data_IF_304001005887
#
_entry.id   IF_304001005887
#
_cell.length_a   1.000
_cell.length_b   1.000
_cell.length_c   1.000
_cell.angle_alpha   90.00
_cell.angle_beta   90.00
_cell.angle_gamma   90.00
#
_symmetry.space_group_name_H-M   'P 1'
#
loop_
_entity.id
_entity.type
_entity.pdbx_description
1 polymer ?
#
# COMPACT_ATOMS: atom_id res chain seq x y z
N UNK A 1 -18.57 15.49 13.77
CA UNK A 1 -17.66 15.05 12.49
C UNK A 1 -17.31 16.15 11.47
N UNK A 2 -15.65 15.67 11.31
CA UNK A 2 -15.39 17.22 10.81
C UNK A 2 -14.95 16.43 8.89
N UNK A 3 -14.51 17.67 8.27
CA UNK A 3 -14.10 17.37 6.75
C UNK A 3 -12.75 16.58 6.97
N UNK A 4 -11.76 16.97 7.82
CA UNK A 4 -10.70 16.36 8.02
C UNK A 4 -11.10 14.75 8.22
N UNK A 5 -11.88 14.51 9.55
CA UNK A 5 -12.61 13.30 9.52
C UNK A 5 -12.53 12.26 8.20
N UNK A 6 -13.51 13.08 7.39
CA UNK A 6 -13.42 12.46 6.23
C UNK A 6 -12.66 11.62 5.12
N UNK A 7 -11.07 12.77 5.42
CA UNK A 7 -10.05 12.49 4.69
C UNK A 7 -9.33 11.50 5.12
N UNK A 8 -9.28 11.22 6.30
CA UNK A 8 -8.80 10.10 7.54
C UNK A 8 -9.59 8.67 6.75
N UNK A 9 -10.92 8.62 6.91
CA UNK A 9 -11.66 7.47 6.10
C UNK A 9 -11.67 6.82 4.79
N UNK A 10 -11.22 8.36 4.27
CA UNK A 10 -10.90 7.68 2.42
C UNK A 10 -10.13 6.93 2.33
N UNK A 11 -8.44 6.96 2.88
CA UNK A 11 -8.22 5.01 2.05
C UNK A 11 -8.86 4.31 2.91
N UNK A 12 -9.19 3.82 4.00
CA UNK A 12 -9.65 2.91 4.30
C UNK A 12 -10.78 2.08 3.63
N UNK A 13 -11.70 3.48 3.24
CA UNK A 13 -12.50 3.19 1.90
C UNK A 13 -12.61 2.57 0.93
N UNK A 14 -12.09 3.32 0.60
CA UNK A 14 -10.86 2.98 -0.79
C UNK A 14 -10.56 1.54 -0.89
N UNK A 15 -9.74 1.24 0.47
CA UNK A 15 -8.79 -0.30 0.72
C UNK A 15 -10.36 -1.54 0.33
N UNK A 16 -11.29 -1.10 1.50
CA UNK A 16 -12.24 -2.15 1.22
C UNK A 16 -12.89 -2.29 -0.13
N UNK A 17 -13.43 -1.00 -0.68
CA UNK A 17 -14.31 -0.65 -1.72
C UNK A 17 -13.19 -1.88 -2.84
N UNK A 18 -12.36 -1.00 -2.96
CA UNK A 18 -11.91 -1.58 -4.33
C UNK A 18 -10.57 -2.27 -4.00
N UNK A 19 -9.64 -2.08 -3.00
CA UNK A 19 -8.32 -3.03 -3.06
C UNK A 19 -8.70 -4.54 -2.65
N UNK A 20 -9.65 -4.57 -1.45
CA UNK A 20 -9.87 -6.37 -1.49
C UNK A 20 -10.64 -6.84 -1.79
N UNK A 21 -11.49 -6.33 -2.69
CA UNK A 21 -12.33 -7.63 -4.14
C UNK A 21 -11.10 -7.79 -4.90
N UNK A 22 -10.35 -6.63 -5.53
CA UNK A 22 -9.17 -7.01 -5.95
C UNK A 22 -8.09 -7.80 -6.16
N UNK A 23 -7.85 -8.00 -4.57
CA UNK A 23 -7.22 -8.86 -3.98
C UNK A 23 -7.69 -10.27 -4.44
N UNK A 24 -8.99 -10.52 -3.75
CA UNK A 24 -9.39 -11.76 -3.84
C UNK A 24 -9.66 -12.12 -5.33
N UNK A 25 -10.43 -11.64 -6.13
CA UNK A 25 -10.16 -11.77 -7.66
C UNK A 25 -8.56 -12.09 -8.34
N UNK A 26 -7.61 -11.59 -7.66
CA UNK A 26 -6.29 -12.08 -8.04
C UNK A 26 -5.66 -13.03 -7.75
N UNK A 27 -6.25 -13.60 -6.45
CA UNK A 27 -5.61 -14.86 -5.43
C UNK A 27 -6.41 -15.91 -6.34
N UNK A 28 -8.12 -16.01 -6.10
CA UNK A 28 -8.73 -16.83 -6.76
C UNK A 28 -8.12 -17.30 -8.37
N UNK A 29 -7.80 -16.36 -9.14
CA UNK A 29 -6.96 -16.10 -10.59
C UNK A 29 -5.47 -16.88 -10.84
N UNK A 30 -4.88 -16.90 -9.82
CA UNK A 30 -3.57 -17.03 -9.61
C UNK A 30 -3.45 -18.61 -9.08
N UNK A 31 -4.61 -19.12 -8.53
CA UNK A 31 -4.91 -20.74 -7.84
C UNK A 31 -6.23 -21.47 -8.87
N UNK A 32 -7.03 -21.08 -10.06
CA UNK A 32 -6.85 -21.36 -11.03
C UNK A 32 -5.75 -21.89 -12.42
N UNK A 33 -5.02 -20.61 -12.20
CA UNK A 33 -4.04 -20.64 -13.34
C UNK A 33 -3.35 -21.95 -12.77
N UNK A 34 -2.80 -21.74 -11.48
CA UNK A 34 -2.12 -23.10 -10.58
C UNK A 34 -2.50 -24.42 -11.67
N UNK A 35 -3.95 -24.45 -11.20
CA UNK A 35 -4.57 -25.46 -11.06
C UNK A 35 -4.57 -26.08 -12.68
N UNK A 36 -4.96 -25.20 -13.78
CA UNK A 36 -4.71 -25.57 -15.09
C UNK A 36 -3.06 -25.87 -15.82
N UNK A 37 -2.19 -25.83 -14.73
CA UNK A 37 -1.21 -25.62 -15.41
C UNK A 37 -0.57 -27.18 -14.97
N UNK A 38 -1.00 -27.66 -13.39
CA UNK A 38 -0.36 -28.35 -12.48
C UNK A 38 -1.25 -29.46 -12.70
N UNK A 39 -2.35 -29.24 -11.98
CA UNK A 39 -3.54 -30.35 -11.91
C UNK A 39 -4.57 -30.47 -13.29
N UNK A 40 -4.05 -29.72 -13.87
CA UNK A 40 -4.86 -29.52 -15.66
C UNK A 40 -6.42 -29.64 -15.36
N UNK A 41 -7.11 -29.11 -14.41
CA UNK A 41 -8.41 -29.05 -14.19
C UNK A 41 -8.82 -27.91 -15.82
N UNK A 42 -9.97 -28.02 -16.09
CA UNK A 42 -10.19 -27.12 -17.33
C UNK A 42 -10.63 -26.03 -17.15
N UNK A 43 -9.84 -25.12 -16.47
CA UNK A 43 -10.70 -24.00 -16.45
C UNK A 43 -10.51 -23.03 -17.59
N UNK A 44 -11.22 -22.17 -17.96
CA UNK A 44 -10.49 -20.64 -19.45
C UNK A 44 -9.45 -20.84 -19.46
N UNK A 45 -8.94 -20.63 -20.86
CA UNK A 45 -7.88 -20.57 -21.20
C UNK A 45 -7.20 -18.84 -20.53
N UNK A 46 -8.25 -17.92 -20.65
CA UNK A 46 -7.65 -16.79 -20.22
C UNK A 46 -7.18 -16.56 -18.76
N UNK A 47 -7.69 -17.50 -17.49
CA UNK A 47 -7.38 -16.85 -16.11
C UNK A 47 -5.92 -16.81 -16.10
N UNK A 48 -4.78 -17.43 -16.88
CA UNK A 48 -3.55 -16.47 -16.30
C UNK A 48 -3.45 -14.94 -17.15
N UNK A 49 -3.98 -14.89 -18.11
CA UNK A 49 -4.26 -13.39 -18.86
C UNK A 49 -4.93 -12.10 -17.83
N UNK A 50 -5.83 -13.30 -17.39
CA UNK A 50 -6.65 -11.87 -16.55
C UNK A 50 -6.28 -11.60 -15.08
N UNK A 51 -5.60 -12.90 -14.60
CA UNK A 51 -4.45 -12.90 -13.24
C UNK A 51 -3.75 -11.74 -13.12
N UNK A 52 -3.29 -11.63 -14.86
CA UNK A 52 -2.00 -10.80 -14.87
C UNK A 52 -2.65 -9.45 -15.13
N UNK A 53 -3.63 -8.97 -15.21
CA UNK A 53 -4.54 -7.65 -16.15
C UNK A 53 -4.87 -7.18 -14.69
N UNK A 54 -5.36 -7.93 -14.10
CA UNK A 54 -5.73 -7.50 -12.62
C UNK A 54 -4.62 -7.65 -11.87
N UNK A 55 -3.66 -8.19 -11.88
CA UNK A 55 -2.69 -7.71 -10.65
C UNK A 55 -2.09 -6.81 -11.00
N UNK A 56 -1.77 -5.88 -12.84
CA UNK A 56 -1.16 -4.64 -12.74
C UNK A 56 -2.07 -3.82 -12.19
N UNK A 57 -3.78 -3.91 -12.18
CA UNK A 57 -4.33 -2.69 -11.35
C UNK A 57 -4.05 -2.60 -10.38
N UNK A 58 -4.55 -4.04 -9.71
CA UNK A 58 -4.38 -4.08 -8.16
C UNK A 58 -2.46 -3.62 -7.42
N UNK A 59 -1.68 -3.96 -7.93
CA UNK A 59 -0.42 -3.04 -8.15
C UNK A 59 -0.42 -1.67 -8.27
N UNK A 60 -1.23 -1.01 -9.07
CA UNK A 60 -1.01 0.23 -9.42
C UNK A 60 -1.97 1.15 -8.20
N UNK A 61 -3.31 0.32 -7.82
CA UNK A 61 -4.14 0.66 -6.97
C UNK A 61 -3.62 1.19 -5.94
N UNK A 62 -3.03 0.12 -5.22
CA UNK A 62 -2.07 -0.06 -3.76
C UNK A 62 -1.28 1.09 -3.90
N UNK A 63 -0.08 1.03 -4.68
CA UNK A 63 0.57 2.71 -4.96
C UNK A 63 -0.84 3.84 -4.52
N UNK A 64 -1.72 3.65 -5.64
CA UNK A 64 -1.89 5.01 -5.27
C UNK A 64 -2.87 5.39 -4.18
N UNK A 65 -3.59 4.11 -3.58
CA UNK A 65 -4.07 4.37 -2.59
C UNK A 65 -2.78 4.67 -1.30
N UNK A 66 -1.82 4.40 -1.29
CA UNK A 66 -0.91 4.62 0.08
C UNK A 66 -0.25 6.14 -0.20
N UNK A 67 -0.29 6.65 -1.68
CA UNK A 67 -0.09 8.09 -1.78
C UNK A 67 -1.21 8.79 -1.36
N UNK A 68 -2.07 8.40 -1.21
CA UNK A 68 -3.33 9.19 -0.99
C UNK A 68 -3.69 8.86 0.08
N UNK A 69 -3.45 8.12 1.26
CA UNK A 69 -3.05 8.23 2.72
C UNK A 69 -2.13 9.13 3.35
N UNK A 70 -0.50 8.60 2.33
CA UNK A 70 0.55 10.11 2.74
C UNK A 70 -0.02 11.41 2.65
N UNK A 71 -0.23 11.65 1.50
CA UNK A 71 -1.48 13.09 1.42
C UNK A 71 -2.11 13.04 2.46
N UNK A 72 -3.33 12.73 2.55
CA UNK A 72 -4.26 12.72 4.01
C UNK A 72 -3.48 12.87 5.34
N UNK A 73 -2.13 11.94 5.45
CA UNK A 73 -1.48 12.33 6.76
C UNK A 73 -1.00 13.63 7.26
N UNK A 74 -0.41 13.79 6.11
CA UNK A 74 0.99 15.05 5.71
C UNK A 74 -0.02 16.44 5.66
N UNK A 75 -0.83 16.62 4.81
CA UNK A 75 -1.68 17.99 4.69
C UNK A 75 -2.85 18.14 6.02
N UNK A 76 -2.91 17.04 6.75
CA UNK A 76 -4.33 17.07 8.06
C UNK A 76 -3.32 16.85 9.24
N UNK A 77 -1.85 16.93 9.54
CA UNK A 77 -1.39 16.64 10.68
C UNK A 77 -1.46 18.31 11.20
N UNK A 78 -1.22 19.15 10.94
CA UNK A 78 -1.42 20.55 11.52
C UNK A 78 -2.32 21.76 10.39
N UNK A 79 -2.53 23.10 10.68
CA UNK A 79 -3.18 24.00 9.22
C UNK A 79 -1.85 24.94 8.49
N UNK A 80 -1.86 24.36 7.64
CA UNK A 80 -1.49 24.92 6.22
C UNK A 80 -0.02 26.31 6.77
N UNK A 81 -0.89 26.96 7.64
CA UNK A 81 -0.24 27.97 8.24
C UNK A 81 1.21 28.20 9.60
N UNK A 82 0.78 26.53 9.96
CA UNK A 82 1.65 26.17 11.01
C UNK A 82 2.18 24.86 10.48
N UNK A 83 2.53 24.62 8.82
CA UNK A 83 2.99 23.49 8.94
C UNK A 83 4.46 23.56 8.50
N UNK A 84 5.52 22.50 9.45
CA UNK A 84 6.32 22.79 9.64
C UNK A 84 7.81 22.87 8.57
N UNK A 85 8.23 23.51 8.63
CA UNK A 85 9.44 24.03 7.24
C UNK A 85 8.72 24.84 6.47
N UNK A 86 7.31 25.43 6.65
CA UNK A 86 6.88 26.20 5.65
C UNK A 86 6.31 25.87 4.04
N UNK A 87 5.93 27.11 3.23
CA UNK A 87 5.37 26.43 2.10
C UNK A 87 6.94 25.77 1.24
N UNK A 88 7.54 26.12 1.50
CA UNK A 88 9.22 25.79 0.81
C UNK A 88 8.97 24.35 0.80
N UNK A 89 8.98 23.91 2.03
CA UNK A 89 8.69 22.01 2.39
C UNK A 89 7.73 21.49 1.31
N UNK A 90 6.76 22.26 1.84
CA UNK A 90 5.23 21.71 1.32
C UNK A 90 5.15 21.67 0.00
N UNK A 91 5.99 22.77 -0.65
CA UNK A 91 5.67 22.45 -1.74
C UNK A 91 7.40 21.47 -2.87
N UNK A 92 8.22 21.30 -2.05
CA UNK A 92 9.21 20.14 -2.08
C UNK A 92 8.24 18.94 -2.03
N UNK A 93 7.34 18.70 -1.49
CA UNK A 93 7.04 17.16 -0.99
C UNK A 93 5.60 16.91 -2.25
N UNK A 94 4.94 18.64 -2.51
CA UNK A 94 4.38 17.95 -3.74
C UNK A 94 4.95 17.79 -5.00
N UNK A 95 6.11 18.14 -5.19
CA UNK A 95 6.96 17.79 -6.37
C UNK A 95 7.69 16.25 -6.04
N UNK A 96 7.42 16.33 -5.14
CA UNK A 96 7.91 14.72 -4.81
C UNK A 96 6.46 13.88 -5.03
N UNK A 97 5.62 14.20 -4.83
CA UNK A 97 4.42 13.13 -5.02
C UNK A 97 4.20 13.64 -6.32
N UNK A 98 4.25 14.65 -7.50
CA UNK A 98 4.36 14.54 -8.45
C UNK A 98 4.67 13.32 -9.36
N UNK A 99 6.52 13.71 -8.93
CA UNK A 99 7.19 12.92 -9.54
C UNK A 99 7.12 11.60 -9.20
N UNK A 100 6.56 10.58 -8.17
CA UNK A 100 6.03 9.74 -7.80
C UNK A 100 5.41 8.81 -9.31
N UNK A 101 4.11 10.28 -8.72
CA UNK A 101 3.15 9.77 -9.69
C UNK A 101 3.25 9.81 -11.26
N UNK A 102 4.20 10.49 -11.74
CA UNK A 102 4.81 10.43 -12.50
C UNK A 102 5.35 9.48 -12.95
N UNK A 103 6.22 8.48 -12.30
CA UNK A 103 7.37 7.65 -12.25
C UNK A 103 6.36 6.26 -12.63
N UNK A 104 5.28 5.91 -11.74
CA UNK A 104 4.16 5.37 -11.94
C UNK A 104 3.46 4.82 -13.31
N UNK A 105 3.04 6.26 -13.50
CA UNK A 105 2.82 6.23 -14.95
C UNK A 105 3.94 5.64 -16.15
N UNK A 106 5.09 6.36 -16.33
CA UNK A 106 6.48 5.75 -16.82
C UNK A 106 6.41 4.02 -16.91
N UNK A 107 6.29 3.64 -15.74
CA UNK A 107 6.19 2.68 -15.41
C UNK A 107 5.28 1.92 -15.83
N UNK A 108 4.43 2.09 -16.21
CA UNK A 108 2.73 1.78 -16.80
C UNK A 108 2.98 1.83 -18.09
N UNK A 109 3.79 2.83 -18.84
CA UNK A 109 3.66 2.91 -19.78
C UNK A 109 4.92 2.02 -20.94
N UNK A 110 6.16 2.07 -19.46
CA UNK A 110 7.42 1.74 -20.30
C UNK A 110 7.15 -0.17 -20.54
N UNK A 111 7.75 -0.45 -21.97
CA UNK A 111 8.48 -1.62 -22.33
C UNK A 111 9.73 -2.49 -22.62
N UNK A 112 10.38 -1.16 -21.93
CA UNK A 112 11.91 -1.91 -21.92
C UNK A 112 11.86 -2.24 -20.36
N UNK A 113 12.81 -3.60 -19.88
CA UNK A 113 13.09 -3.80 -18.64
C UNK A 113 13.71 -3.03 -17.98
N UNK A 114 15.43 -2.15 -18.25
CA UNK A 114 15.49 -1.27 -17.28
C UNK A 114 14.94 -0.10 -17.01
N UNK A 115 13.94 0.18 -18.33
CA UNK A 115 13.57 1.09 -17.59
C UNK A 115 11.85 1.23 -16.88
N UNK A 116 11.61 -0.25 -16.90
CA UNK A 116 10.65 -0.66 -15.82
C UNK A 116 11.33 -0.72 -14.16
N UNK A 117 12.78 -0.91 -14.77
CA UNK A 117 13.17 -1.36 -12.97
C UNK A 117 13.16 -0.30 -12.28
N UNK A 118 14.28 1.09 -13.19
CA UNK A 118 14.11 2.12 -12.73
C UNK A 118 13.06 2.77 -12.46
N UNK A 119 11.97 3.11 -13.29
CA UNK A 119 10.49 3.55 -12.75
C UNK A 119 10.09 3.02 -11.46
N UNK A 120 9.91 1.92 -11.50
CA UNK A 120 9.76 1.35 -10.20
C UNK A 120 10.31 1.08 -8.73
N UNK A 121 11.31 1.30 -9.10
CA UNK A 121 12.52 1.65 -7.98
C UNK A 121 12.12 3.70 -7.43
N UNK A 122 12.52 4.28 -8.59
CA UNK A 122 11.85 5.83 -8.16
C UNK A 122 10.45 6.04 -7.58
N UNK A 123 8.98 4.92 -8.00
CA UNK A 123 8.38 4.76 -7.42
C UNK A 123 8.33 4.79 -5.87
N UNK A 124 8.98 3.80 -5.77
CA UNK A 124 9.25 3.06 -4.32
C UNK A 124 9.70 3.98 -3.74
N UNK A 125 11.41 4.62 -3.82
CA UNK A 125 11.91 5.83 -3.35
C UNK A 125 11.12 7.08 -3.01
N UNK A 126 9.69 7.59 -3.94
CA UNK A 126 8.89 8.25 -3.28
C UNK A 126 8.07 8.11 -2.31
N UNK A 127 7.27 7.19 -2.09
CA UNK A 127 6.66 6.43 -1.28
C UNK A 127 7.73 6.33 0.20
N UNK A 128 8.73 5.77 0.15
CA UNK A 128 9.94 5.85 1.06
C UNK A 128 9.94 7.40 1.55
N UNK A 129 9.96 8.14 0.86
CA UNK A 129 10.63 9.66 1.22
C UNK A 129 9.25 10.55 1.58
N UNK A 130 8.39 10.37 1.11
CA UNK A 130 6.98 10.91 1.56
C UNK A 130 6.58 10.12 2.67
N UNK A 131 6.62 8.59 3.04
CA UNK A 131 6.80 7.98 4.20
C UNK A 131 7.40 8.71 5.35
N UNK A 132 8.57 9.13 5.39
CA UNK A 132 9.66 9.14 6.23
C UNK A 132 9.34 11.01 6.64
N UNK A 133 8.41 11.51 6.22
CA UNK A 133 8.24 12.44 7.11
C UNK A 133 7.56 12.26 8.24
N UNK A 134 7.90 13.35 9.04
CA UNK A 134 7.30 13.51 10.89
C UNK A 134 5.98 13.27 10.96
N UNK A 135 4.97 13.86 10.07
CA UNK A 135 3.45 13.99 10.22
C UNK A 135 3.14 11.95 10.02
N UNK A 136 3.73 11.13 9.65
CA UNK A 136 3.20 9.85 9.36
C UNK A 136 3.94 9.57 10.09
N UNK A 137 2.47 8.98 11.02
CA UNK A 137 2.51 7.67 12.22
C UNK A 137 2.78 6.19 11.46
N UNK A 138 4.21 5.73 11.96
CA UNK A 138 4.86 4.48 11.75
C UNK A 138 4.94 3.98 13.10
N UNK A 139 4.57 3.99 14.43
CA UNK A 139 4.84 3.18 15.56
C UNK A 139 6.45 3.03 16.19
N UNK A 140 7.28 2.86 15.10
CA UNK A 140 8.47 2.62 15.12
C UNK A 140 9.84 2.61 14.28
N UNK A 141 10.12 2.97 13.88
CA UNK A 141 11.61 3.22 12.63
C UNK A 141 12.85 2.12 12.89
N UNK A 142 12.65 1.39 14.28
CA UNK A 142 13.74 0.69 14.48
C UNK A 142 13.62 -0.82 13.83
N UNK A 143 14.11 -1.27 13.21
CA UNK A 143 13.66 -2.38 13.04
C UNK A 143 14.12 -3.98 14.02
N UNK A 144 14.65 -3.81 14.86
CA UNK A 144 14.80 -4.37 16.17
C UNK A 144 14.17 -4.44 17.26
N UNK A 145 12.92 -3.52 16.95
CA UNK A 145 11.60 -3.62 17.49
C UNK A 145 10.21 -4.61 17.12
N UNK A 146 9.70 -4.51 18.39
CA UNK A 146 8.38 -5.66 18.17
C UNK A 146 7.34 -4.13 16.94
N UNK A 147 7.56 -2.87 17.65
CA UNK A 147 6.77 -1.86 17.28
C UNK A 147 6.66 -1.80 15.43
N UNK A 148 8.42 -1.80 14.69
CA UNK A 148 8.50 -1.70 13.37
C UNK A 148 7.47 -2.82 12.68
N UNK A 149 7.64 -3.98 13.28
CA UNK A 149 6.54 -5.33 12.82
C UNK A 149 5.35 -5.20 12.69
N UNK A 150 4.73 -4.15 13.95
CA UNK A 150 3.69 -3.99 14.11
C UNK A 150 3.11 -2.66 13.35
N UNK A 151 3.83 -2.02 12.45
CA UNK A 151 3.43 -0.77 11.91
C UNK A 151 2.81 -1.20 10.67
N UNK A 152 1.62 -0.42 10.54
CA UNK A 152 0.52 -0.14 9.37
C UNK A 152 1.82 0.02 8.35
N UNK A 153 2.22 1.88 8.41
CA UNK A 153 3.21 1.84 7.61
C UNK A 153 3.99 1.45 6.92
N UNK A 154 5.28 0.68 7.64
CA UNK A 154 6.34 -0.17 7.38
C UNK A 154 5.57 -1.62 6.65
N UNK A 155 4.79 -2.02 7.14
CA UNK A 155 3.86 -2.90 6.19
C UNK A 155 3.23 -2.57 4.74
N UNK A 156 3.23 -1.31 4.59
CA UNK A 156 2.22 -0.80 3.71
C UNK A 156 3.34 -0.81 2.88
N UNK A 157 4.83 0.05 2.69
CA UNK A 157 5.70 -0.07 1.90
C UNK A 157 6.50 -0.85 1.53
N UNK A 158 6.26 -1.85 2.27
CA UNK A 158 6.74 -3.27 2.14
C UNK A 158 5.85 -4.11 0.87
N UNK A 159 4.59 -4.04 0.86
CA UNK A 159 3.78 -4.56 0.11
C UNK A 159 3.72 -3.85 -1.38
N UNK A 160 4.22 -2.14 -1.16
CA UNK A 160 4.02 -1.36 -2.24
C UNK A 160 5.56 -1.82 -3.22
N UNK A 161 6.34 -2.38 -2.49
CA UNK A 161 7.29 -2.57 -3.08
C UNK A 161 7.41 -4.52 -3.95
N UNK A 162 6.90 -4.96 -3.29
CA UNK A 162 6.74 -6.14 -3.43
C UNK A 162 5.40 -5.76 -5.09
N UNK A 163 4.11 -5.20 -4.98
CA UNK A 163 3.76 -5.15 -6.24
C UNK A 163 3.99 -4.16 -7.02
N UNK A 164 5.04 -3.08 -6.88
CA UNK A 164 5.76 -2.60 -8.09
C UNK A 164 7.12 -3.52 -8.43
N UNK A 165 7.32 -4.39 -7.83
CA UNK A 165 7.94 -5.66 -8.05
C UNK A 165 7.17 -6.79 -8.93
N UNK A 166 6.56 -6.99 -9.30
CA UNK A 166 5.10 -7.98 -9.80
C UNK A 166 4.84 -7.16 -11.25
N UNK A 167 4.68 -5.95 -11.20
CA UNK A 167 4.34 -4.90 -11.72
C UNK A 167 5.47 -4.81 -12.81
N UNK A 168 6.81 -4.64 -12.75
CA UNK A 168 7.80 -4.04 -13.02
C UNK A 168 8.56 -5.06 -13.58
N UNK A 169 8.23 -6.32 -13.19
CA UNK A 169 9.10 -7.79 -14.01
C UNK A 169 7.83 -8.50 -14.77
N UNK A 170 6.76 -8.09 -14.56
CA UNK A 170 5.93 -9.10 -15.82
C UNK A 170 6.16 -9.96 -16.80
N UNK A 171 6.77 -9.23 -17.50
CA UNK A 171 7.33 -10.26 -18.82
C UNK A 171 8.35 -11.11 -18.55
N UNK A 172 9.25 -10.82 -17.69
CA UNK A 172 10.15 -11.66 -17.59
C UNK A 172 9.74 -12.68 -16.61
N UNK A 173 8.86 -12.57 -15.79
CA UNK A 173 8.54 -13.84 -14.58
C UNK A 173 7.46 -14.79 -15.81
N UNK A 174 7.33 -14.24 -16.89
CA UNK A 174 6.66 -15.50 -18.07
C UNK A 174 7.61 -16.39 -18.76
N UNK A 175 8.98 -15.74 -18.68
CA UNK A 175 10.07 -16.19 -19.45
C UNK A 175 11.12 -16.87 -18.93
N UNK A 176 11.13 -16.74 -17.41
CA UNK A 176 12.07 -17.05 -16.40
C UNK A 176 11.29 -17.68 -15.40
N UNK A 177 11.46 -19.08 -15.14
CA UNK A 177 11.34 -20.18 -13.98
C UNK A 177 11.57 -19.67 -12.76
N UNK A 178 12.66 -18.96 -12.42
CA UNK A 178 13.44 -18.35 -11.33
C UNK A 178 12.67 -17.09 -10.59
N UNK A 179 12.69 -16.12 -11.70
CA UNK A 179 11.48 -14.66 -11.31
C UNK A 179 10.02 -15.28 -10.93
N UNK A 180 9.30 -16.44 -11.97
CA UNK A 180 8.44 -16.90 -11.72
C UNK A 180 8.02 -17.06 -10.04
N UNK A 181 8.90 -18.35 -9.78
CA UNK A 181 9.60 -18.96 -8.41
C UNK A 181 9.66 -17.66 -7.74
N UNK A 182 9.82 -16.48 -7.31
CA UNK A 182 10.08 -15.10 -6.95
C UNK A 182 9.10 -14.71 -6.78
N UNK A 183 8.69 -14.28 -7.44
CA UNK A 183 7.31 -13.72 -7.88
C UNK A 183 6.16 -14.41 -6.94
N UNK A 184 5.91 -15.93 -6.86
CA UNK A 184 5.24 -16.66 -6.30
C UNK A 184 5.48 -16.06 -4.37
N UNK A 185 6.59 -16.35 -4.27
CA UNK A 185 6.78 -15.95 -2.82
C UNK A 185 6.67 -14.49 -2.77
N UNK A 186 7.18 -13.87 -3.30
CA UNK A 186 6.41 -12.17 -3.05
C UNK A 186 5.44 -12.31 -2.82
N UNK A 187 4.69 -13.35 -4.00
CA UNK A 187 3.16 -12.56 -3.62
C UNK A 187 2.63 -13.00 -2.36
N UNK A 188 2.53 -14.46 -2.03
CA UNK A 188 2.86 -14.86 -0.73
C UNK A 188 2.87 -13.84 0.63
N UNK A 189 4.01 -13.58 0.72
CA UNK A 189 4.29 -12.61 1.39
C UNK A 189 3.61 -11.46 1.03
N UNK A 190 2.87 -10.67 0.27
CA UNK A 190 1.93 -9.34 -0.34
C UNK A 190 0.75 -10.00 0.34
N UNK A 191 0.04 -10.98 0.31
CA UNK A 191 -1.08 -11.50 1.04
C UNK A 191 -1.06 -11.59 2.46
N UNK A 192 0.18 -12.07 2.82
CA UNK A 192 0.22 -12.24 4.31
C UNK A 192 -0.06 -10.56 4.84
N UNK A 193 1.00 -10.05 4.45
CA UNK A 193 0.79 -8.20 4.93
C UNK A 193 -0.08 -7.40 4.39
N UNK A 194 -1.03 -7.93 3.44
CA UNK A 194 -2.39 -7.09 3.31
C UNK A 194 -3.11 -7.39 4.44
N UNK A 195 -3.34 -9.09 4.85
CA UNK A 195 -4.00 -9.30 6.23
C UNK A 195 -3.46 -8.45 7.21
N UNK A 196 -1.79 -8.92 7.58
CA UNK A 196 -1.12 -7.47 8.72
C UNK A 196 -1.82 -6.11 8.96
N UNK A 197 -2.25 -5.44 7.44
CA UNK A 197 -2.43 -4.51 7.17
C UNK A 197 -4.06 -4.48 7.45
N UNK A 198 -4.93 -5.00 7.58
CA UNK A 198 -6.25 -5.12 7.75
C UNK A 198 -5.87 -5.08 9.00
N UNK A 199 -5.36 -5.34 10.12
CA UNK A 199 -5.39 -5.85 11.32
C UNK A 199 -4.92 -4.89 12.15
N UNK A 200 -3.94 -4.16 11.80
CA UNK A 200 -2.79 -2.94 12.09
C UNK A 200 -3.80 -1.66 12.01
N UNK A 201 -4.25 -1.53 10.41
CA UNK A 201 -5.49 -0.33 9.58
C UNK A 201 -6.51 0.15 11.33
N UNK A 202 -7.59 -1.49 11.47
CA UNK A 202 -8.31 -1.33 12.31
C UNK A 202 -7.66 -0.93 13.72
N UNK A 203 -6.65 -1.40 14.41
CA UNK A 203 -5.68 -1.16 15.43
C UNK A 203 -5.78 0.18 15.36
N UNK A 204 -4.98 1.18 14.07
CA UNK A 204 -4.63 2.33 14.07
C UNK A 204 -5.81 3.19 14.29
N UNK A 205 -6.86 2.69 13.87
CA UNK A 205 -8.68 3.66 13.97
C UNK A 205 -8.69 3.94 15.48
N UNK A 206 -8.10 3.32 16.81
CA UNK A 206 -8.03 3.38 17.72
C UNK A 206 -7.37 3.87 18.50
N UNK A 207 -5.70 4.01 18.07
CA UNK A 207 -4.54 5.01 18.43
C UNK A 207 -4.41 6.23 17.93
N UNK A 208 -4.84 6.12 16.56
CA UNK A 208 -5.36 7.45 16.31
C UNK A 208 -6.97 7.76 15.84
N UNK A 209 -7.84 7.94 16.62
CA UNK A 209 -9.09 8.02 16.56
C UNK A 209 -9.48 9.40 15.83
N UNK A 210 -10.50 9.33 15.20
CA UNK A 210 -11.29 10.61 14.77
C UNK A 210 -11.40 11.29 15.28
N UNK A 211 -12.16 12.47 15.11
CA UNK A 211 -12.45 13.61 16.53
C UNK A 211 -13.22 13.22 17.00
N UNK A 212 -14.80 12.79 16.44
CA UNK A 212 -15.45 12.15 16.85
C UNK A 212 -15.64 10.94 17.78
N UNK A 213 -14.62 10.16 17.97
CA UNK A 213 -14.34 8.83 18.36
C UNK A 213 -13.80 9.25 19.36
N UNK A 214 -12.84 10.31 19.55
CA UNK A 214 -11.53 10.47 20.77
C UNK A 214 -12.48 10.72 21.81
N UNK A 215 -13.67 11.48 22.01
CA UNK A 215 -14.27 10.90 23.40
C UNK A 215 -14.75 9.84 24.57
N UNK A 216 -15.28 8.69 23.29
CA UNK A 216 -15.20 7.23 23.78
C UNK A 216 -14.06 6.89 24.29
N UNK A 217 -13.36 6.99 22.76
CA UNK A 217 -12.03 6.02 22.99
C UNK A 217 -11.05 6.66 24.24
N UNK A 218 -11.07 7.85 24.49
CA UNK A 218 -9.90 8.32 25.41
C UNK A 218 -10.90 8.22 26.95
N UNK A 219 -12.17 7.90 26.76
CA UNK A 219 -12.83 8.04 28.26
C UNK A 219 -12.42 6.12 29.06
N UNK A 220 -12.08 5.29 28.08
CA UNK A 220 -11.70 4.05 28.36
C UNK A 220 -10.01 3.99 29.20
N UNK A 221 -10.29 3.25 30.04
CA UNK A 221 -8.94 2.89 31.05
C UNK A 221 -8.25 1.66 30.49
N UNK A 222 -7.43 1.69 29.10
CA UNK A 222 -6.80 0.66 28.88
C UNK A 222 -5.90 -0.33 29.44
N UNK A 223 -5.21 -0.11 30.23
CA UNK A 223 -4.81 -0.25 31.44
C UNK A 223 -5.32 -1.47 32.10
N UNK A 224 -6.53 -1.21 32.79
CA UNK A 224 -7.17 -1.78 33.87
C UNK A 224 -8.61 -2.23 32.84
N UNK A 225 -8.72 -2.28 31.48
CA UNK A 225 -9.70 -2.67 30.75
C UNK A 225 -10.82 -2.40 30.57
N UNK A 226 -10.84 -0.64 31.04
CA UNK A 226 -12.53 -0.42 31.59
C UNK A 226 -12.69 0.77 30.93
N UNK A 227 -13.99 0.78 30.67
CA UNK A 227 -15.15 1.73 30.14
C UNK A 227 -16.07 2.25 31.15
N UNK A 228 -16.19 3.40 30.62
CA UNK A 228 -17.55 4.14 31.44
C UNK A 228 -19.02 3.65 31.33
#
# INVERSE_FOLDING_TARGET
>A
MTTTDWFWILHPALAVVVIYPLIGMVVRLAWQTRQRRVAKVKHPPVVGRDHSDLGRWLAAGVVLLVLIALTVVIVSKEPLADFAGGTARATQLFIVLLGTVASLIALWRSKAAPLRLSFSLITWVGVLTLGAQPEVWRLSDNPLSPAFWQSHYWAGVAVTGLMLFSLAARPEILRDLRLRRLHVTASVLAALLFVMQGITGTRDLLEIPLSWQKPAVYACDFVLKRCP
#
